data_IF_575028680613
#
_entry.id   IF_575028680613
#
_cell.length_a   1.000
_cell.length_b   1.000
_cell.length_c   1.000
_cell.angle_alpha   90.00
_cell.angle_beta   90.00
_cell.angle_gamma   90.00
#
_symmetry.space_group_name_H-M   'P 1'
#
loop_
_entity.id
_entity.type
_entity.pdbx_description
1 polymer ?
#
# COMPACT_ATOMS: atom_id res chain seq x y z
N UNK A 1 -19.14 8.29 0.60
CA UNK A 1 -18.80 9.29 1.57
C UNK A 1 -17.58 7.93 1.60
N UNK A 2 -16.30 8.61 1.65
CA UNK A 2 -14.62 8.11 1.43
C UNK A 2 -14.51 6.95 3.00
N UNK A 3 -14.91 5.86 2.22
CA UNK A 3 -14.32 5.55 3.99
C UNK A 3 -13.08 5.16 4.10
N UNK A 4 -12.45 5.98 3.07
CA UNK A 4 -10.61 5.43 3.40
C UNK A 4 -10.24 6.97 4.02
N UNK A 5 -10.96 8.17 4.18
CA UNK A 5 -10.45 9.33 4.93
C UNK A 5 -10.26 8.79 6.29
N UNK A 6 -11.63 8.01 6.33
CA UNK A 6 -11.48 7.69 8.29
C UNK A 6 -10.14 6.74 8.63
N UNK A 7 -10.19 6.07 7.85
CA UNK A 7 -8.31 5.43 8.43
C UNK A 7 -6.87 6.34 7.87
N UNK A 8 -6.46 6.44 8.71
CA UNK A 8 -5.22 7.48 8.42
C UNK A 8 -4.27 6.38 7.93
N UNK A 9 -3.89 5.16 8.24
CA UNK A 9 -2.98 4.52 7.30
C UNK A 9 -3.35 4.44 5.47
N UNK A 10 -4.69 3.61 5.79
CA UNK A 10 -5.06 4.07 3.96
C UNK A 10 -4.73 5.10 3.32
N UNK A 11 -4.96 6.14 3.93
CA UNK A 11 -5.10 7.35 3.44
C UNK A 11 -3.83 7.73 3.20
N UNK A 12 -2.53 7.18 4.13
CA UNK A 12 -1.57 7.42 3.63
C UNK A 12 -0.84 6.59 2.76
N UNK A 13 -1.29 5.49 2.61
CA UNK A 13 -0.96 4.57 1.72
C UNK A 13 -1.16 5.09 -0.13
N UNK A 14 -2.27 4.97 -0.03
CA UNK A 14 -3.02 5.57 -1.03
C UNK A 14 -2.33 7.36 -1.49
N UNK A 15 -2.42 7.66 -0.98
CA UNK A 15 -1.63 9.18 -1.06
C UNK A 15 -0.38 8.67 -1.77
N UNK A 16 0.70 7.42 -1.02
CA UNK A 16 1.98 7.46 -1.38
C UNK A 16 1.57 6.58 -3.05
N UNK A 17 1.19 5.66 -3.32
CA UNK A 17 0.43 5.54 -4.69
C UNK A 17 0.29 6.45 -5.20
N UNK A 18 -0.25 7.58 -4.98
CA UNK A 18 -0.72 8.78 -5.92
C UNK A 18 0.65 9.71 -6.25
N UNK A 19 1.60 9.63 -5.28
CA UNK A 19 2.83 10.36 -5.51
C UNK A 19 3.60 9.51 -6.52
N UNK A 20 3.51 8.62 -6.42
CA UNK A 20 4.40 7.16 -7.38
C UNK A 20 4.30 7.88 -8.79
N UNK A 21 2.45 8.00 -8.98
CA UNK A 21 2.13 7.96 -10.43
C UNK A 21 2.64 9.14 -10.55
N UNK A 22 2.40 10.63 -9.59
CA UNK A 22 2.72 11.53 -10.30
C UNK A 22 4.11 12.13 -10.91
N UNK A 23 5.12 11.53 -9.85
CA UNK A 23 6.67 10.98 -10.24
C UNK A 23 6.83 10.44 -11.68
N UNK A 24 5.77 8.85 -12.44
CA UNK A 24 6.47 8.17 -12.97
C UNK A 24 5.22 8.93 -14.32
N UNK A 25 4.28 9.92 -14.23
CA UNK A 25 3.53 10.34 -15.45
C UNK A 25 4.62 11.91 -16.06
N UNK A 26 5.27 12.21 -15.34
CA UNK A 26 6.73 12.99 -16.08
C UNK A 26 7.21 12.04 -17.03
N UNK A 27 7.25 12.99 -18.09
CA UNK A 27 7.91 11.85 -19.33
C UNK A 27 9.65 11.31 -19.47
N UNK A 28 10.44 12.08 -18.34
CA UNK A 28 11.61 11.68 -18.48
C UNK A 28 11.60 10.28 -17.68
N UNK A 29 10.76 10.76 -16.45
CA UNK A 29 11.14 9.11 -15.64
C UNK A 29 9.72 7.95 -16.16
N UNK A 30 8.73 8.55 -16.64
CA UNK A 30 8.32 7.64 -17.51
C UNK A 30 9.23 6.73 -18.73
N UNK A 31 10.11 6.97 -19.67
CA UNK A 31 10.82 6.51 -20.42
C UNK A 31 11.79 5.66 -19.57
N UNK A 32 12.68 5.85 -18.48
CA UNK A 32 13.60 5.32 -17.42
C UNK A 32 12.84 4.33 -17.03
N UNK A 33 11.75 3.76 -16.26
CA UNK A 33 10.36 3.25 -16.02
C UNK A 33 9.89 2.05 -17.07
N UNK A 34 9.80 2.59 -18.25
CA UNK A 34 9.69 1.20 -19.27
C UNK A 34 11.03 0.89 -19.80
N UNK A 35 12.15 1.62 -19.82
CA UNK A 35 13.80 0.63 -20.34
C UNK A 35 13.62 -0.07 -19.11
N UNK A 36 13.45 0.03 -17.74
CA UNK A 36 13.64 -1.01 -16.58
C UNK A 36 12.69 -2.40 -16.85
N UNK A 37 11.35 -2.18 -17.28
CA UNK A 37 10.38 -2.57 -17.25
C UNK A 37 11.20 -3.82 -18.45
N UNK A 38 11.41 -3.24 -19.35
CA UNK A 38 11.88 -3.99 -20.49
C UNK A 38 13.43 -4.80 -20.06
N UNK A 39 14.21 -4.30 -19.81
CA UNK A 39 15.28 -5.17 -19.04
C UNK A 39 14.97 -6.45 -18.22
N UNK A 40 13.94 -6.26 -17.43
CA UNK A 40 13.41 -7.18 -16.30
C UNK A 40 12.42 -8.13 -16.96
N UNK A 41 11.87 -7.56 -18.51
CA UNK A 41 10.84 -8.60 -18.85
C UNK A 41 9.59 -8.50 -18.46
N UNK A 42 9.46 -7.39 -18.08
CA UNK A 42 7.78 -7.18 -17.37
C UNK A 42 7.29 -6.74 -18.47
N UNK A 43 6.59 -7.77 -19.19
CA UNK A 43 5.61 -7.36 -20.14
C UNK A 43 4.32 -6.63 -19.44
N UNK A 44 4.22 -5.34 -19.10
CA UNK A 44 3.41 -4.80 -18.67
C UNK A 44 2.42 -4.03 -19.42
N UNK A 45 1.45 -4.76 -20.46
CA UNK A 45 0.58 -4.08 -21.65
C UNK A 45 -0.65 -3.16 -21.09
N UNK A 46 -0.23 -2.69 -19.83
CA UNK A 46 -0.87 -1.81 -18.82
C UNK A 46 0.16 -0.85 -18.57
N UNK A 47 0.42 0.19 -18.99
CA UNK A 47 0.92 1.45 -18.40
C UNK A 47 0.33 1.84 -17.28
N UNK A 48 1.46 2.13 -16.25
CA UNK A 48 0.47 2.80 -14.74
C UNK A 48 -0.53 3.77 -15.32
N UNK A 49 -1.36 3.39 -15.76
CA UNK A 49 -2.76 4.36 -16.41
C UNK A 49 -3.14 5.28 -15.56
N UNK A 50 -3.83 6.59 -16.16
CA UNK A 50 -4.49 7.60 -15.32
C UNK A 50 -4.81 7.09 -14.18
N UNK A 51 -4.09 7.77 -13.03
CA UNK A 51 -4.76 7.43 -11.65
C UNK A 51 -5.43 8.24 -11.20
N UNK A 52 -6.98 7.51 -11.91
CA UNK A 52 -8.01 8.27 -11.60
C UNK A 52 -8.44 7.44 -10.24
N UNK A 53 -8.73 8.02 -8.96
CA UNK A 53 -9.06 8.20 -7.99
C UNK A 53 -10.19 8.11 -7.60
N UNK A 54 -11.11 7.85 -8.50
CA UNK A 54 -12.72 8.05 -8.14
C UNK A 54 -13.56 6.69 -7.85
N UNK A 55 -12.55 5.56 -8.60
CA UNK A 55 -13.20 4.63 -8.41
C UNK A 55 -12.43 3.77 -7.83
N UNK A 56 -13.53 2.17 -6.76
CA UNK A 56 -12.31 1.40 -6.62
C UNK A 56 -11.86 0.56 -7.24
N UNK A 57 -12.30 0.27 -8.63
CA UNK A 57 -11.78 -0.78 -9.20
C UNK A 57 -10.36 0.06 -10.12
N UNK A 58 -10.60 1.06 -10.15
CA UNK A 58 -9.25 2.01 -10.44
C UNK A 58 -7.72 1.84 -9.31
N UNK A 59 -8.28 1.97 -8.05
CA UNK A 59 -7.44 1.67 -7.01
C UNK A 59 -7.27 0.30 -7.07
N UNK A 60 -7.83 -0.65 -7.55
CA UNK A 60 -7.26 -2.23 -7.40
C UNK A 60 -6.40 -1.94 -8.64
N UNK A 61 -6.69 -1.11 -9.62
CA UNK A 61 -5.85 -1.53 -10.82
C UNK A 61 -4.32 -0.78 -10.37
N UNK A 62 -4.02 0.29 -9.35
CA UNK A 62 -3.09 0.76 -8.81
C UNK A 62 -1.96 0.20 -8.62
N UNK A 63 -2.80 -0.09 -7.48
CA UNK A 63 -2.19 -1.34 -6.15
C UNK A 63 -1.58 -2.73 -7.26
N UNK A 64 -2.64 -3.27 -8.04
CA UNK A 64 -2.19 -4.24 -8.75
C UNK A 64 -0.77 -4.33 -10.16
N UNK A 65 -0.62 -2.79 -10.64
CA UNK A 65 0.18 -2.33 -11.38
C UNK A 65 1.86 -1.64 -10.35
N UNK A 66 1.70 -1.68 -9.56
CA UNK A 66 2.69 -1.22 -8.27
C UNK A 66 3.29 -2.62 -7.90
N UNK A 67 2.55 -3.54 -7.60
CA UNK A 67 3.04 -5.00 -7.26
C UNK A 67 3.92 -5.49 -8.28
N UNK A 68 3.02 -5.54 -9.53
CA UNK A 68 4.22 -5.77 -10.87
C UNK A 68 5.04 -5.13 -10.90
N UNK A 69 5.50 -3.99 -11.16
CA UNK A 69 6.19 -3.05 -11.14
C UNK A 69 7.64 -2.60 -9.97
N UNK A 70 6.80 -3.22 -9.00
CA UNK A 70 7.53 -3.07 -7.92
C UNK A 70 9.15 -2.54 -7.86
N UNK A 71 9.47 -3.84 -8.54
CA UNK A 71 10.89 -3.91 -9.10
C UNK A 71 11.26 -3.22 -9.85
N UNK A 72 11.52 -2.42 -10.55
CA UNK A 72 11.27 -1.44 -11.67
C UNK A 72 11.41 -0.03 -11.22
N UNK A 73 10.19 -0.13 -10.59
CA UNK A 73 9.99 1.05 -9.54
C UNK A 73 11.20 1.48 -8.68
N UNK A 74 11.33 0.55 -7.95
CA UNK A 74 12.58 0.62 -6.76
C UNK A 74 13.66 1.48 -7.53
N UNK A 75 14.53 0.53 -8.86
CA UNK A 75 15.29 0.45 -9.70
C UNK A 75 15.61 2.31 -10.23
N UNK A 76 14.27 2.75 -10.47
CA UNK A 76 13.96 3.75 -11.41
C UNK A 76 14.44 5.08 -10.33
N UNK A 77 14.08 4.90 -8.85
CA UNK A 77 13.92 6.13 -7.71
C UNK A 77 15.72 5.51 -7.82
N UNK A 78 16.50 4.58 -7.52
CA UNK A 78 17.92 4.47 -6.82
C UNK A 78 18.58 4.96 -7.87
N UNK A 79 18.28 4.68 -9.18
CA UNK A 79 19.06 4.97 -10.48
C UNK A 79 19.25 6.89 -10.92
N UNK A 80 17.58 7.62 -10.42
CA UNK A 80 17.85 8.97 -10.48
C UNK A 80 18.46 9.61 -9.10
N UNK A 81 18.50 8.79 -7.61
CA UNK A 81 19.06 9.52 -6.54
C UNK A 81 20.99 9.33 -6.65
N UNK A 82 21.03 8.21 -7.99
CA UNK A 82 22.73 8.28 -8.29
C UNK A 82 22.93 8.80 -9.47
N UNK A 83 21.75 9.26 -10.13
CA UNK A 83 22.38 10.46 -11.48
C UNK A 83 22.64 12.02 -10.98
N UNK A 84 21.91 12.12 -9.62
CA UNK A 84 22.09 13.59 -9.04
C UNK A 84 21.80 14.90 -9.44
N UNK A 85 20.49 14.86 -10.15
CA UNK A 85 19.47 15.53 -10.33
C UNK A 85 19.02 16.35 -9.21
N UNK A 86 19.51 17.31 -8.82
CA UNK A 86 19.68 17.92 -7.65
C UNK A 86 17.68 18.23 -7.19
N UNK A 87 17.08 18.41 -8.28
CA UNK A 87 15.48 18.13 -7.74
C UNK A 87 14.58 17.58 -7.09
N UNK A 88 15.30 15.99 -8.56
CA UNK A 88 14.31 15.20 -8.64
C UNK A 88 14.93 14.36 -8.02
N UNK A 89 16.51 14.35 -7.53
CA UNK A 89 17.12 13.06 -6.53
C UNK A 89 16.23 13.14 -4.69
N UNK A 90 15.51 14.74 -4.29
CA UNK A 90 14.77 14.84 -3.45
C UNK A 90 13.65 14.08 -3.51
N UNK A 91 12.65 13.86 -4.55
CA UNK A 91 11.55 13.50 -5.16
C UNK A 91 11.94 12.10 -4.74
N UNK A 92 12.69 11.92 -5.91
CA UNK A 92 12.75 10.32 -5.48
C UNK A 92 13.41 9.77 -4.22
N UNK A 93 13.90 10.27 -3.82
CA UNK A 93 14.44 10.11 -2.45
C UNK A 93 13.38 9.82 -1.30
N UNK A 94 12.36 10.65 -1.55
CA UNK A 94 11.06 10.74 -0.82
C UNK A 94 10.11 9.50 -0.84
N UNK A 95 9.84 9.35 -1.95
CA UNK A 95 9.20 8.07 -2.79
C UNK A 95 9.78 6.97 -2.59
N UNK A 96 11.20 6.66 -2.52
CA UNK A 96 11.74 5.44 -1.95
C UNK A 96 11.82 5.01 -0.33
N UNK A 97 11.98 5.94 0.11
CA UNK A 97 11.76 5.87 1.28
C UNK A 97 10.36 5.40 1.77
N UNK A 98 9.03 5.90 0.77
CA UNK A 98 7.42 5.69 1.29
C UNK A 98 7.67 4.14 0.64
N UNK A 99 8.10 3.58 -0.51
CA UNK A 99 7.68 2.02 -0.95
C UNK A 99 8.43 1.20 -0.08
N UNK A 100 9.60 1.38 0.69
CA UNK A 100 10.35 0.62 1.25
C UNK A 100 9.71 0.81 2.67
N UNK A 101 8.87 1.45 3.42
CA UNK A 101 8.51 1.42 4.42
C UNK A 101 7.60 0.21 4.39
N UNK A 102 7.77 -0.72 5.98
CA UNK A 102 6.68 -1.90 6.12
C UNK A 102 5.34 -1.06 5.77
N UNK A 103 4.96 -0.30 6.72
CA UNK A 103 3.98 -0.16 6.34
C UNK A 103 2.90 -0.50 4.94
N UNK A 104 3.61 0.60 4.58
CA UNK A 104 3.27 0.68 2.77
C UNK A 104 3.25 -0.62 1.94
N UNK A 105 4.43 -1.74 2.47
CA UNK A 105 4.36 -2.93 1.79
C UNK A 105 3.49 -3.74 2.29
N UNK A 106 2.95 -3.85 3.35
CA UNK A 106 1.92 -4.50 4.00
C UNK A 106 0.75 -4.47 3.99
N UNK A 107 0.33 -3.04 3.60
CA UNK A 107 -0.53 -2.04 3.05
C UNK A 107 -1.24 -2.04 1.79
N UNK A 108 -0.13 -2.20 0.96
CA UNK A 108 -0.15 -2.47 -0.98
C UNK A 108 -0.66 -4.51 -1.02
N UNK A 109 -0.30 -5.10 -0.06
CA UNK A 109 -0.57 -6.33 0.04
C UNK A 109 -2.53 -6.62 0.31
N UNK A 110 -2.43 -5.99 1.65
CA UNK A 110 -3.34 -6.45 1.83
C UNK A 110 -4.85 -5.80 1.15
N UNK A 111 -4.67 -4.05 0.92
CA UNK A 111 -5.42 -3.33 0.09
C UNK A 111 -5.52 -4.31 -1.52
N UNK A 112 -4.27 -4.63 -1.81
CA UNK A 112 -4.77 -5.30 -3.43
C UNK A 112 -5.79 -6.84 -3.30
N UNK A 113 -5.38 -7.62 -1.51
CA UNK A 113 -6.28 -9.08 -1.92
C UNK A 113 -7.78 -8.11 -1.66
N UNK A 114 -7.71 -7.23 -0.41
CA UNK A 114 -9.49 -6.69 -0.10
C UNK A 114 -9.70 -6.04 -2.09
N UNK A 115 -9.14 -5.36 -2.73
CA UNK A 115 -9.56 -4.48 -4.07
C UNK A 115 -10.24 -5.47 -4.92
N UNK A 116 -9.35 -6.87 -5.05
CA UNK A 116 -9.80 -7.77 -5.91
C UNK A 116 -10.94 -8.57 -5.69
N UNK A 117 -11.24 -8.87 -4.19
CA UNK A 117 -12.34 -9.38 -4.44
C UNK A 117 -13.28 -8.60 -4.05
N UNK A 118 -13.46 -7.10 -3.72
CA UNK A 118 -14.48 -6.12 -4.07
C UNK A 118 -14.86 -6.01 -5.43
N UNK A 119 -13.49 -6.30 -6.38
CA UNK A 119 -13.70 -5.59 -7.57
C UNK A 119 -14.97 -6.92 -8.44
N UNK A 120 -14.49 -7.99 -8.16
CA UNK A 120 -15.17 -9.41 -8.59
C UNK A 120 -16.59 -9.34 -8.31
N UNK A 121 -16.53 -8.73 -6.80
CA UNK A 121 -18.64 -8.74 -6.41
C UNK A 121 -18.94 -7.12 -7.55
N UNK A 122 -17.88 -6.10 -7.47
CA UNK A 122 -18.23 -5.08 -8.22
C UNK A 122 -18.71 -5.65 -9.91
N UNK A 123 -17.94 -6.41 -10.66
CA UNK A 123 -18.22 -6.58 -11.91
C UNK A 123 -19.47 -7.56 -11.96
N UNK A 124 -19.61 -8.31 -10.76
CA UNK A 124 -20.94 -9.25 -10.48
C UNK A 124 -22.20 -8.69 -10.97
N UNK A 125 -22.21 -7.69 -10.30
CA UNK A 125 -23.25 -6.60 -10.07
C UNK A 125 -23.30 -6.07 -11.20
N UNK A 126 -22.37 -5.64 -12.15
CA UNK A 126 -23.04 -5.16 -12.84
C UNK A 126 -23.42 -5.93 -14.62
N UNK A 127 -23.25 -7.24 -14.23
CA UNK A 127 -23.79 -8.39 -14.96
C UNK A 127 -25.53 -7.91 -15.41
N UNK A 128 -25.81 -8.30 -16.91
CA UNK A 128 -27.31 -8.30 -17.00
C UNK A 128 -27.95 -9.22 -17.13
N UNK A 129 -27.25 -10.09 -16.51
CA UNK A 129 -27.70 -11.86 -16.30
C UNK A 129 -27.63 -12.21 -15.21
N UNK A 130 -27.77 -11.09 -14.23
CA UNK A 130 -27.58 -11.80 -12.86
C UNK A 130 -29.01 -11.83 -12.11
N UNK A 131 -29.16 -12.96 -11.29
CA UNK A 131 -30.21 -13.13 -10.33
C UNK A 131 -29.87 -12.86 -9.44
N UNK A 132 -31.17 -12.62 -8.25
CA UNK A 132 -30.85 -12.29 -6.92
C UNK A 132 -30.42 -13.60 -6.16
N UNK A 133 -30.48 -14.82 -6.47
CA UNK A 133 -29.78 -15.93 -5.74
C UNK A 133 -28.49 -15.95 -5.95
N UNK A 134 -27.97 -15.83 -6.87
CA UNK A 134 -26.82 -15.94 -7.19
C UNK A 134 -25.82 -14.25 -6.49
N UNK A 135 -26.50 -13.15 -6.99
CA UNK A 135 -25.99 -12.01 -5.66
C UNK A 135 -26.11 -12.25 -4.09
N UNK A 136 -27.33 -13.36 -3.68
CA UNK A 136 -27.11 -13.76 -2.39
C UNK A 136 -25.96 -14.28 -2.13
N UNK A 137 -26.06 -15.49 -3.05
CA UNK A 137 -24.78 -16.53 -2.68
C UNK A 137 -23.22 -16.17 -3.08
N UNK A 138 -23.43 -14.90 -3.55
CA UNK A 138 -22.13 -14.06 -4.01
C UNK A 138 -21.71 -13.31 -2.64
N UNK A 139 -22.83 -12.53 -2.35
CA UNK A 139 -22.27 -11.61 -0.77
C UNK A 139 -21.65 -12.29 0.12
N UNK A 140 -22.60 -13.18 0.22
CA UNK A 140 -22.93 -14.27 1.89
C UNK A 140 -21.19 -14.70 1.39
N UNK A 141 -20.55 -15.64 -0.05
CA UNK A 141 -18.65 -16.16 -0.14
C UNK A 141 -17.97 -14.72 0.03
N UNK A 142 -18.55 -13.77 -0.15
CA UNK A 142 -17.44 -12.64 -0.07
C UNK A 142 -17.35 -12.09 1.68
N UNK A 143 -18.42 -12.33 2.54
CA UNK A 143 -18.65 -12.01 3.52
C UNK A 143 -17.43 -13.01 3.89
N UNK A 144 -17.53 -14.61 3.80
CA UNK A 144 -17.02 -15.35 4.87
C UNK A 144 -15.43 -15.40 3.92
N UNK A 145 -15.39 -15.00 2.96
CA UNK A 145 -13.85 -14.96 2.24
C UNK A 145 -12.83 -13.66 3.37
N UNK A 146 -13.80 -12.82 3.72
CA UNK A 146 -12.63 -11.36 4.38
C UNK A 146 -12.44 -12.01 5.69
N UNK A 147 -13.65 -12.92 6.89
CA UNK A 147 -13.66 -13.31 7.88
C UNK A 147 -12.50 -14.22 7.73
N UNK A 148 -12.55 -15.20 6.84
CA UNK A 148 -11.97 -16.26 6.98
C UNK A 148 -10.19 -15.73 6.96
N UNK A 149 -9.83 -14.58 5.93
CA UNK A 149 -8.81 -13.60 5.55
C UNK A 149 -8.25 -13.07 7.00
N UNK A 150 -9.13 -12.32 7.80
CA UNK A 150 -8.88 -12.01 8.91
C UNK A 150 -8.51 -12.76 10.26
N UNK A 151 -9.00 -13.97 10.10
CA UNK A 151 -8.57 -15.16 11.26
C UNK A 151 -7.33 -15.91 10.96
N UNK A 152 -7.01 -16.00 9.48
CA UNK A 152 -6.39 -17.14 9.35
C UNK A 152 -4.79 -16.16 8.82
N UNK A 153 -4.77 -14.55 8.65
CA UNK A 153 -4.21 -14.08 8.04
C UNK A 153 -3.29 -14.53 7.19
N UNK A 154 -3.72 -15.21 6.08
CA UNK A 154 -2.83 -16.33 5.21
C UNK A 154 -1.80 -15.21 4.01
N UNK A 155 -2.13 -14.09 4.00
CA UNK A 155 -1.56 -13.02 3.16
C UNK A 155 -0.22 -13.01 3.59
N UNK A 156 0.11 -13.18 4.57
CA UNK A 156 1.24 -13.02 5.71
C UNK A 156 2.63 -13.01 5.06
N UNK A 157 2.25 -14.70 4.48
CA UNK A 157 3.73 -15.41 3.60
C UNK A 157 3.87 -15.23 2.72
N UNK A 158 2.83 -14.51 1.51
CA UNK A 158 2.82 -13.37 0.55
C UNK A 158 3.28 -12.08 0.80
N UNK A 159 3.63 -11.64 2.18
CA UNK A 159 4.33 -10.36 2.06
C UNK A 159 5.57 -10.72 2.54
N UNK A 160 5.82 -11.72 3.54
CA UNK A 160 6.99 -12.31 4.10
C UNK A 160 7.74 -12.52 2.88
N UNK A 161 7.72 -13.45 1.80
CA UNK A 161 8.61 -13.35 0.50
C UNK A 161 8.31 -12.61 -0.64
N UNK A 162 7.65 -11.57 -0.38
CA UNK A 162 7.63 -10.28 -1.11
C UNK A 162 9.15 -9.10 -0.51
N UNK A 163 8.96 -9.25 0.92
CA UNK A 163 9.91 -8.48 1.46
C UNK A 163 11.29 -9.44 1.26
N UNK A 164 11.10 -10.18 1.69
CA UNK A 164 12.28 -10.71 1.45
C UNK A 164 13.00 -10.66 -0.37
N UNK A 165 12.39 -10.76 -1.07
CA UNK A 165 13.09 -10.48 -2.74
C UNK A 165 12.84 -9.21 -2.31
N UNK A 166 12.78 -8.35 -2.11
CA UNK A 166 13.28 -6.96 -2.38
C UNK A 166 13.58 -6.31 -0.66
N UNK A 167 14.25 -7.17 -0.19
CA UNK A 167 15.29 -7.15 0.49
C UNK A 167 14.64 -5.65 2.02
N UNK A 168 13.24 -5.72 2.21
CA UNK A 168 12.53 -4.88 3.02
C UNK A 168 12.43 -5.44 4.19
N UNK A 169 13.09 -5.16 5.66
CA UNK A 169 12.88 -5.21 6.65
C UNK A 169 10.95 -5.03 7.55
N UNK A 170 10.71 -6.20 7.99
CA UNK A 170 9.47 -5.98 8.02
C UNK A 170 9.22 -5.76 9.64
N UNK A 171 9.99 -5.36 9.83
CA UNK A 171 9.68 -5.16 11.83
C UNK A 171 9.23 -3.52 11.85
N UNK A 172 8.60 -3.66 13.21
CA UNK A 172 7.71 -2.31 13.25
C UNK A 172 8.74 -1.13 14.02
N UNK A 173 8.64 -0.17 13.04
CA UNK A 173 9.68 1.02 13.33
C UNK A 173 9.15 1.64 14.85
N UNK A 174 9.78 1.08 15.72
CA UNK A 174 9.25 2.11 17.34
C UNK A 174 9.97 3.19 17.44
N UNK A 175 8.54 3.83 17.34
CA UNK A 175 9.24 4.81 17.24
C UNK A 175 9.29 5.39 18.87
N UNK A 176 10.33 5.81 19.56
CA UNK A 176 11.04 6.12 20.78
C UNK A 176 10.14 7.46 20.92
N UNK A 177 9.17 7.44 21.76
CA UNK A 177 8.56 8.41 22.39
C UNK A 177 9.66 9.63 22.83
N UNK A 178 10.36 10.59 22.43
CA UNK A 178 10.98 11.15 22.91
C UNK A 178 10.32 12.32 24.02
N UNK A 179 10.38 11.82 25.32
CA UNK A 179 10.12 11.97 26.65
C UNK A 179 10.68 13.57 26.69
N UNK A 180 9.43 14.55 26.25
CA UNK A 180 9.44 16.31 26.23
C UNK A 180 9.87 15.96 28.15
N UNK A 181 10.57 15.98 28.30
CA UNK A 181 10.64 16.39 30.18
C UNK A 181 9.92 18.22 30.03
N UNK A 182 8.27 17.95 30.58
CA UNK A 182 8.03 19.20 30.47
C UNK A 182 8.16 19.93 31.88
N UNK A 183 8.76 21.14 32.28
CA UNK A 183 8.86 21.72 33.28
C UNK A 183 7.53 22.07 33.97
N UNK A 184 7.53 22.32 35.25
CA UNK A 184 6.10 22.01 36.00
C UNK A 184 4.68 23.42 35.86
N UNK A 185 3.93 22.84 34.55
CA UNK A 185 2.78 23.46 34.67
C UNK A 185 1.79 22.66 34.01
N UNK A 186 0.75 22.83 34.40
CA UNK A 186 -0.64 21.55 34.42
C UNK A 186 -1.14 22.95 32.80
N UNK A 187 -0.76 22.01 31.74
CA UNK A 187 -1.01 22.05 30.50
C UNK A 187 -1.93 20.67 29.75
N UNK A 188 -3.67 20.57 30.73
CA UNK A 188 -4.80 19.36 29.91
C UNK A 188 -4.47 19.58 28.14
N UNK A 189 -3.50 19.38 27.49
CA UNK A 189 -3.73 18.99 26.34
C UNK A 189 -3.87 18.14 26.03
N UNK A 190 -5.33 17.73 25.29
CA UNK A 190 -6.24 16.68 25.00
C UNK A 190 -5.72 16.20 23.37
N UNK A 191 -4.71 16.84 22.71
CA UNK A 191 -4.25 16.02 21.56
C UNK A 191 -3.04 15.38 21.16
N UNK A 192 -3.55 14.23 21.22
CA UNK A 192 -3.19 12.81 20.61
C UNK A 192 -3.00 11.56 21.24
N UNK A 193 -3.86 11.27 20.95
CA UNK A 193 -4.66 9.40 21.23
C UNK A 193 -4.54 8.99 19.39
N UNK A 194 -2.93 8.90 19.86
CA UNK A 194 -2.58 7.68 18.45
C UNK A 194 -3.03 6.39 19.03
N UNK A 195 -3.87 5.42 18.67
CA UNK A 195 -4.34 3.74 18.83
C UNK A 195 -3.50 3.00 18.51
N UNK A 196 -1.61 3.15 18.72
CA UNK A 196 -0.82 2.03 18.88
C UNK A 196 -0.85 1.25 20.46
N UNK A 197 -1.48 0.47 19.87
CA UNK A 197 -1.70 -0.69 21.78
C UNK A 197 -0.15 -1.10 21.58
N UNK A 198 0.74 -0.43 22.77
CA UNK A 198 1.97 -0.74 23.25
C UNK A 198 2.21 -2.46 23.53
N UNK A 199 2.76 -2.69 22.34
CA UNK A 199 2.97 -4.51 22.26
C UNK A 199 4.48 -4.69 22.42
N UNK A 200 4.46 -5.15 23.43
CA UNK A 200 5.60 -5.76 24.30
C UNK A 200 7.11 -6.33 23.36
N UNK A 201 8.10 -6.24 23.18
CA UNK A 201 9.24 -5.49 22.27
C UNK A 201 9.79 -6.97 21.78
N UNK A 202 9.26 -8.10 21.74
CA UNK A 202 9.33 -9.21 21.74
C UNK A 202 7.90 -10.10 20.62
N UNK A 203 7.07 -9.34 20.18
CA UNK A 203 5.74 -9.49 19.61
C UNK A 203 6.34 -9.65 17.77
N UNK A 204 6.01 -10.68 17.32
CA UNK A 204 6.28 -11.67 16.33
C UNK A 204 5.39 -10.35 14.78
N UNK A 205 6.68 -10.28 14.10
CA UNK A 205 5.59 -9.28 12.93
C UNK A 205 4.47 -9.18 12.58
N UNK A 206 3.97 -10.34 12.10
CA UNK A 206 2.39 -10.88 12.26
C UNK A 206 1.74 -10.53 13.18
N UNK A 207 1.91 -10.82 14.64
CA UNK A 207 0.78 -10.19 15.39
C UNK A 207 0.91 -8.99 15.25
N UNK A 208 1.93 -8.44 15.12
CA UNK A 208 1.60 -6.52 15.05
C UNK A 208 1.11 -6.18 14.16
N UNK A 209 1.31 -6.41 12.70
CA UNK A 209 0.47 -6.00 11.82
C UNK A 209 -0.86 -6.60 11.65
N UNK A 210 -1.16 -7.91 12.43
CA UNK A 210 -2.71 -8.16 12.08
C UNK A 210 -3.31 -7.31 13.20
N UNK A 211 -2.69 -6.31 14.05
CA UNK A 211 -3.66 -5.65 15.00
C UNK A 211 -3.36 -4.27 14.40
N UNK A 212 -2.30 -3.42 13.84
CA UNK A 212 -2.12 -1.97 13.54
C UNK A 212 -2.31 -1.54 12.15
N UNK A 213 -3.08 -2.30 11.36
CA UNK A 213 -3.64 -2.23 10.18
C UNK A 213 -4.97 -2.02 9.49
#
# INVERSE_FOLDING_TARGET
VDSCANVSTAKTFFNGIEALYIYFSQPGHHVSLQKLQNTLGINTSREMGSLSTTRWSCRFENCKAVLKNYEAIKLALEEEITENRDKHSVEALGLLTIITKPEFVVSLHIFHSVLAIVNVLSKFFQTQNATLGQASELITSTISTFEAGRDQFTIWKDIEQFAEKQQISLEPVTVSKRRRQQMDFYIKSTVGKSNTLDLPTNTRPEEYWKINI
#
